data_IF_239828370188
#
_entry.id   IF_239828370188
#
_cell.length_a   1.000
_cell.length_b   1.000
_cell.length_c   1.000
_cell.angle_alpha   90.00
_cell.angle_beta   90.00
_cell.angle_gamma   90.00
#
_symmetry.space_group_name_H-M   'P 1'
#
loop_
_entity.id
_entity.type
_entity.pdbx_description
1 polymer ?
#
# COMPACT_ATOMS: atom_id res chain seq x y z
N UNK A 1 19.66 78.06 4.20
CA UNK A 1 20.02 76.62 4.16
C UNK A 1 19.50 75.92 4.52
N UNK A 2 18.42 76.03 6.10
CA UNK A 2 17.89 75.18 6.66
C UNK A 2 16.70 74.28 5.87
N UNK A 3 15.89 75.03 4.46
CA UNK A 3 15.01 74.71 3.97
C UNK A 3 15.72 73.25 3.00
N UNK A 4 16.95 73.82 2.22
CA UNK A 4 18.12 72.51 1.88
C UNK A 4 18.26 71.39 2.30
N UNK A 5 18.32 71.37 3.58
CA UNK A 5 18.79 70.74 4.77
C UNK A 5 17.43 69.43 4.77
N UNK A 6 16.51 70.54 5.18
CA UNK A 6 15.12 69.62 5.28
C UNK A 6 14.07 68.89 3.85
N UNK A 7 14.65 69.21 3.22
CA UNK A 7 13.90 68.56 1.86
C UNK A 7 15.11 67.12 1.70
N UNK A 8 16.39 66.93 1.69
CA UNK A 8 17.48 66.10 1.79
C UNK A 8 17.07 65.33 2.88
N UNK A 9 16.63 65.46 3.97
CA UNK A 9 16.63 64.76 5.19
C UNK A 9 15.21 63.93 5.07
N UNK A 10 13.94 64.43 4.57
CA UNK A 10 13.06 63.84 4.42
C UNK A 10 12.82 62.79 2.90
N UNK A 11 13.66 63.56 1.70
CA UNK A 11 13.91 62.41 0.88
C UNK A 11 14.76 61.75 1.31
N UNK A 12 15.61 61.30 1.85
CA UNK A 12 16.63 60.15 2.35
C UNK A 12 15.45 58.93 3.42
N UNK A 13 14.71 59.72 4.42
CA UNK A 13 13.65 58.97 5.26
C UNK A 13 12.53 58.43 4.71
N UNK A 14 12.02 58.83 3.31
CA UNK A 14 11.30 58.15 2.41
C UNK A 14 12.01 57.18 1.34
N UNK A 15 13.27 57.54 0.87
CA UNK A 15 14.36 56.78 0.44
C UNK A 15 14.59 55.33 1.45
N UNK A 16 14.67 55.63 2.29
CA UNK A 16 15.14 54.55 3.05
C UNK A 16 13.86 53.46 3.73
N UNK A 17 12.80 54.06 3.97
CA UNK A 17 11.58 53.58 4.17
C UNK A 17 11.48 53.06 3.41
N UNK A 18 11.02 53.04 2.13
CA UNK A 18 11.06 52.30 0.97
C UNK A 18 11.71 51.28 0.26
N UNK A 19 13.06 51.27 0.44
CA UNK A 19 13.94 50.25 0.64
C UNK A 19 13.74 49.00 1.47
N UNK A 20 13.65 49.50 2.73
CA UNK A 20 12.88 48.83 4.05
C UNK A 20 12.08 47.95 3.83
N UNK A 21 10.94 48.59 2.98
CA UNK A 21 9.41 48.02 2.45
C UNK A 21 9.49 47.15 1.62
N UNK A 22 10.66 47.05 0.24
CA UNK A 22 10.96 46.17 -0.90
C UNK A 22 11.68 45.04 -0.06
N UNK A 23 12.24 45.39 0.62
CA UNK A 23 13.35 44.29 1.20
C UNK A 23 12.78 43.50 2.07
N UNK A 24 11.67 43.68 3.01
CA UNK A 24 10.23 42.78 3.57
C UNK A 24 9.54 42.25 3.02
N UNK A 25 8.94 42.90 2.15
CA UNK A 25 8.08 41.89 0.94
C UNK A 25 8.87 41.03 0.42
N UNK A 26 9.92 41.35 -0.25
CA UNK A 26 10.76 40.35 -0.95
C UNK A 26 11.57 39.26 -0.30
N UNK A 27 11.55 39.28 0.62
CA UNK A 27 12.36 38.05 1.61
C UNK A 27 10.81 37.51 2.56
N UNK A 28 10.14 38.31 2.85
CA UNK A 28 8.73 37.45 3.16
C UNK A 28 8.00 36.81 1.95
N UNK A 29 7.43 37.19 0.49
CA UNK A 29 7.78 36.13 -0.85
C UNK A 29 8.58 35.09 -1.19
N UNK A 30 10.11 35.08 -0.54
CA UNK A 30 11.13 34.03 -1.16
C UNK A 30 10.32 33.35 0.28
N UNK A 31 10.59 33.45 1.48
CA UNK A 31 10.45 32.61 2.54
C UNK A 31 9.02 31.82 2.03
N UNK A 32 8.00 32.50 1.66
CA UNK A 32 6.36 31.79 1.42
C UNK A 32 7.02 30.97 0.32
N UNK A 33 7.40 31.20 -0.67
CA UNK A 33 7.73 30.25 -1.97
C UNK A 33 8.22 29.05 -1.73
N UNK A 34 9.32 29.40 -0.90
CA UNK A 34 10.77 28.44 0.23
C UNK A 34 9.99 27.44 1.02
N UNK A 35 9.06 27.61 1.61
CA UNK A 35 8.14 27.03 2.59
C UNK A 35 6.99 26.25 1.99
N UNK A 36 6.42 26.71 1.55
CA UNK A 36 5.39 26.39 0.56
C UNK A 36 6.38 25.13 -0.24
N UNK A 37 6.93 25.46 -1.46
CA UNK A 37 8.13 24.75 -2.22
C UNK A 37 8.61 23.20 -1.38
N UNK A 38 8.79 23.77 -0.22
CA UNK A 38 9.61 22.67 0.66
C UNK A 38 8.48 21.41 1.08
N UNK A 39 7.00 22.33 1.59
CA UNK A 39 6.01 21.72 2.29
C UNK A 39 5.63 19.92 1.13
N UNK A 40 5.52 21.30 -0.22
CA UNK A 40 4.82 20.10 -1.68
C UNK A 40 5.87 19.24 -1.57
N UNK A 41 7.42 19.08 -1.33
CA UNK A 41 8.28 18.74 -1.65
C UNK A 41 8.51 17.34 -0.87
N UNK A 42 7.89 17.46 0.63
CA UNK A 42 7.80 16.65 1.70
C UNK A 42 6.69 15.69 1.36
N UNK A 43 5.40 16.25 0.53
CA UNK A 43 4.45 15.39 0.45
C UNK A 43 4.85 14.72 -0.79
N UNK A 44 5.81 14.78 -0.79
CA UNK A 44 6.13 13.77 -2.65
C UNK A 44 7.58 13.05 -1.99
N UNK A 45 8.21 12.92 -0.84
CA UNK A 45 9.18 12.49 -1.10
C UNK A 45 8.80 11.71 0.32
N UNK A 46 7.98 11.20 1.33
CA UNK A 46 7.60 10.04 1.74
C UNK A 46 6.38 10.23 2.41
N UNK A 47 5.28 9.24 2.17
CA UNK A 47 3.98 9.36 3.33
C UNK A 47 3.63 8.71 4.52
N UNK A 48 4.91 9.18 5.77
CA UNK A 48 4.90 8.47 6.98
C UNK A 48 2.99 8.81 7.80
N UNK A 49 2.41 7.90 7.84
CA UNK A 49 1.54 8.23 9.36
C UNK A 49 2.49 7.47 10.70
N UNK A 50 2.80 7.99 11.94
CA UNK A 50 3.76 7.44 12.92
C UNK A 50 2.44 7.23 14.30
N UNK A 51 2.68 6.58 14.71
CA UNK A 51 2.31 6.02 15.75
C UNK A 51 0.91 6.40 16.04
N UNK A 52 -0.24 5.69 15.76
CA UNK A 52 -1.33 5.99 16.17
C UNK A 52 -2.09 5.10 17.22
N UNK A 53 -2.45 5.82 18.57
CA UNK A 53 -2.61 5.89 19.69
C UNK A 53 -3.69 4.56 19.58
N UNK A 54 -5.10 5.23 18.67
CA UNK A 54 -6.11 4.81 18.36
C UNK A 54 -7.01 5.55 16.65
N UNK A 55 -6.29 5.13 15.55
CA UNK A 55 -7.39 5.93 14.77
C UNK A 55 -8.53 5.62 14.53
N UNK A 56 -9.74 6.36 14.18
CA UNK A 56 -10.91 6.05 13.67
C UNK A 56 -10.51 5.69 11.74
N UNK A 57 -10.22 6.47 10.99
CA UNK A 57 -9.31 6.20 9.91
C UNK A 57 -8.23 6.55 9.41
N UNK A 58 -7.61 5.89 8.59
CA UNK A 58 -6.28 5.89 8.17
C UNK A 58 -6.47 6.46 6.38
N UNK A 59 -6.16 7.58 5.50
CA UNK A 59 -6.34 7.44 4.70
C UNK A 59 -5.06 8.39 3.57
N UNK A 60 -4.68 7.36 2.75
CA UNK A 60 -3.55 7.76 1.99
C UNK A 60 -4.89 7.64 0.26
N UNK A 61 -5.16 9.04 -0.05
CA UNK A 61 -5.75 9.15 -1.36
C UNK A 61 -5.72 10.30 -2.24
N UNK A 62 -5.63 9.93 -3.47
CA UNK A 62 -5.02 10.63 -4.53
C UNK A 62 -3.42 11.28 -4.45
N UNK A 63 -2.99 10.23 -4.43
CA UNK A 63 -1.12 10.56 -3.87
C UNK A 63 -1.26 9.83 -5.42
N UNK A 64 -0.44 11.06 -6.20
CA UNK A 64 0.33 11.47 -7.88
C UNK A 64 1.37 10.38 -7.80
N UNK A 65 2.18 10.60 -7.00
CA UNK A 65 3.46 9.65 -6.79
C UNK A 65 4.01 9.80 -4.86
N UNK A 66 4.83 8.66 -4.56
CA UNK A 66 5.36 8.30 -3.46
C UNK A 66 6.70 7.86 -3.68
N UNK A 67 7.66 8.33 -2.74
CA UNK A 67 8.56 6.94 -2.66
C UNK A 67 8.21 5.83 -1.90
N UNK A 68 7.46 6.01 -0.93
CA UNK A 68 7.04 5.29 0.05
C UNK A 68 5.79 5.31 0.89
N UNK A 69 4.67 4.78 1.07
CA UNK A 69 3.85 5.15 1.96
C UNK A 69 3.81 4.49 2.41
N UNK A 70 3.39 4.28 3.89
CA UNK A 70 3.99 3.96 5.22
C UNK A 70 3.10 3.82 6.38
N UNK A 71 2.13 3.11 6.59
CA UNK A 71 1.37 2.91 7.93
C UNK A 71 1.88 2.05 9.08
N UNK A 72 2.24 2.23 10.00
CA UNK A 72 3.02 1.67 10.69
C UNK A 72 2.96 1.65 12.15
N UNK A 73 3.24 0.88 13.07
CA UNK A 73 2.60 1.12 14.76
C UNK A 73 1.74 1.65 14.88
N UNK A 74 0.41 0.88 14.60
CA UNK A 74 -0.88 1.15 14.63
C UNK A 74 -1.18 0.38 15.64
N UNK A 75 -1.72 0.59 17.40
CA UNK A 75 -2.67 0.06 17.72
C UNK A 75 -3.85 -0.76 17.65
N UNK A 76 -4.31 0.41 16.90
CA UNK A 76 -6.12 0.30 16.89
C UNK A 76 -6.62 1.02 15.44
N UNK A 77 -7.09 0.46 14.37
CA UNK A 77 -7.70 1.44 13.25
C UNK A 77 -8.85 0.76 12.84
N UNK A 78 -9.98 1.72 12.56
CA UNK A 78 -11.14 0.99 11.81
C UNK A 78 -10.74 0.82 10.43
N UNK A 79 -10.14 1.74 9.59
CA UNK A 79 -9.93 1.05 8.17
C UNK A 79 -8.58 2.19 7.80
N UNK A 80 -7.76 1.35 7.43
CA UNK A 80 -6.83 1.73 6.38
C UNK A 80 -6.42 1.77 4.93
N UNK A 81 -6.92 2.91 4.54
CA UNK A 81 -7.09 2.52 2.77
C UNK A 81 -6.19 3.57 2.34
N UNK A 82 -5.70 2.81 1.19
CA UNK A 82 -4.30 3.58 0.60
C UNK A 82 -5.36 3.36 -1.27
N UNK A 83 -5.14 4.70 -1.66
CA UNK A 83 -6.35 4.49 -2.64
C UNK A 83 -6.11 5.59 -3.86
N UNK A 84 -5.77 5.27 -4.94
CA UNK A 84 -5.82 6.37 -6.00
C UNK A 84 -4.48 6.56 -6.39
N UNK A 85 -3.51 5.63 -6.47
CA UNK A 85 -2.11 6.08 -6.25
C UNK A 85 -1.46 5.53 -7.93
N UNK A 86 -1.24 6.32 -8.79
CA UNK A 86 -0.62 6.08 -9.67
C UNK A 86 0.56 5.66 -9.90
N UNK A 87 1.41 5.60 -8.93
CA UNK A 87 2.95 5.49 -8.41
C UNK A 87 3.45 5.74 -7.22
N UNK A 88 4.08 4.38 -6.55
CA UNK A 88 4.77 4.32 -5.43
C UNK A 88 6.15 3.80 -5.65
N UNK A 89 7.08 4.09 -4.66
CA UNK A 89 8.05 3.02 -4.83
C UNK A 89 6.80 1.76 -3.88
N UNK A 90 7.47 2.45 -2.73
CA UNK A 90 6.53 0.70 -1.50
C UNK A 90 5.53 1.51 -0.74
N UNK A 91 4.15 0.48 -0.45
CA UNK A 91 3.38 0.70 0.42
C UNK A 91 3.30 -0.24 1.54
N UNK A 92 3.45 -0.17 2.62
CA UNK A 92 3.55 -0.40 3.14
C UNK A 92 2.52 -0.29 4.96
N UNK A 93 1.94 -1.52 5.06
CA UNK A 93 0.79 -1.41 6.31
C UNK A 93 1.84 -2.46 7.77
N UNK A 94 2.34 -1.98 8.18
CA UNK A 94 3.13 -3.21 8.99
C UNK A 94 3.15 -2.68 10.76
N UNK A 95 3.33 -3.43 11.43
CA UNK A 95 2.91 -3.38 13.12
C UNK A 95 1.73 -3.10 13.91
N UNK A 96 0.59 -3.44 13.00
CA UNK A 96 -0.83 -3.17 13.23
C UNK A 96 -1.23 -4.17 14.15
N UNK A 97 -1.51 -3.37 15.15
CA UNK A 97 -2.38 -4.57 16.37
C UNK A 97 -3.68 -4.96 16.24
N UNK A 98 -4.65 -3.94 15.74
CA UNK A 98 -6.00 -4.35 14.91
C UNK A 98 -6.44 -3.09 14.23
N UNK A 99 -6.86 -3.65 12.98
CA UNK A 99 -7.81 -3.34 12.09
C UNK A 99 -9.43 -3.52 11.20
N UNK A 100 -10.04 -3.06 11.34
CA UNK A 100 -11.40 -3.75 11.06
C UNK A 100 -11.25 -4.46 9.68
N UNK A 101 -10.52 -3.04 8.27
CA UNK A 101 -9.82 -2.89 7.14
C UNK A 101 -8.76 -2.72 6.63
N UNK A 102 -7.80 -3.47 5.75
CA UNK A 102 -6.96 -2.67 5.52
C UNK A 102 -6.95 -3.00 3.98
N UNK A 103 -6.50 -1.66 3.05
CA UNK A 103 -6.90 -2.09 1.62
C UNK A 103 -6.14 -1.12 1.05
N UNK A 104 -5.64 -1.44 -0.23
CA UNK A 104 -4.76 -1.18 -1.05
C UNK A 104 -5.25 -1.02 -2.22
N UNK A 105 -6.21 -0.15 -3.11
CA UNK A 105 -6.56 -0.25 -4.02
C UNK A 105 -6.45 1.23 -5.30
N UNK A 106 -6.84 0.43 -6.67
CA UNK A 106 -6.60 1.79 -7.54
C UNK A 106 -5.15 1.73 -7.97
N UNK A 107 -4.25 0.78 -7.30
CA UNK A 107 -2.78 0.94 -7.61
C UNK A 107 -2.31 0.61 -9.03
N UNK A 108 -1.77 1.60 -9.65
CA UNK A 108 -1.24 1.63 -11.09
C UNK A 108 -0.02 1.52 -11.21
N UNK A 109 0.87 1.41 -10.23
CA UNK A 109 2.13 0.71 -10.06
C UNK A 109 3.05 1.12 -8.69
N UNK A 110 3.24 -0.01 -7.82
CA UNK A 110 4.46 -0.13 -6.91
C UNK A 110 5.39 -0.48 -7.15
N UNK A 111 6.75 -1.02 -6.60
CA UNK A 111 7.80 -1.73 -6.15
C UNK A 111 7.00 -2.81 -5.09
N UNK A 112 6.70 -2.36 -4.02
CA UNK A 112 5.99 -3.98 -3.53
C UNK A 112 4.56 -3.46 -2.89
N UNK A 113 4.24 -4.04 -2.12
CA UNK A 113 2.93 -3.84 -1.26
C UNK A 113 2.77 -4.65 -0.06
N UNK A 114 3.27 -4.65 0.94
CA UNK A 114 3.18 -5.07 2.19
C UNK A 114 2.22 -4.99 3.43
N UNK A 115 1.89 -6.22 3.85
CA UNK A 115 0.93 -6.11 4.92
C UNK A 115 1.10 -7.11 5.98
N UNK A 116 2.26 -6.68 6.51
CA UNK A 116 2.96 -7.35 7.66
C UNK A 116 2.76 -6.84 8.87
N UNK A 117 2.76 -7.98 9.63
CA UNK A 117 3.16 -8.35 11.33
C UNK A 117 1.50 -7.50 11.54
N UNK A 118 0.72 -7.80 11.51
CA UNK A 118 -0.74 -7.74 11.38
C UNK A 118 -1.28 -8.71 12.43
N UNK A 119 -1.74 -8.02 13.50
CA UNK A 119 -2.37 -9.29 14.57
C UNK A 119 -3.41 -9.63 14.83
N UNK A 120 -4.36 -8.46 13.77
CA UNK A 120 -5.88 -8.71 13.76
C UNK A 120 -6.66 -7.68 12.75
N UNK A 121 -6.38 -8.13 11.56
CA UNK A 121 -7.61 -7.36 10.86
C UNK A 121 -8.71 -8.47 10.40
N UNK A 122 -10.09 -8.03 10.22
CA UNK A 122 -10.64 -8.32 10.08
C UNK A 122 -10.53 -9.05 8.36
N UNK A 123 -10.43 -7.80 7.38
CA UNK A 123 -10.48 -8.13 6.08
C UNK A 123 -9.31 -7.20 5.85
N UNK A 124 -8.36 -7.74 4.70
CA UNK A 124 -7.41 -7.03 3.82
C UNK A 124 -7.61 -7.57 2.13
N UNK A 125 -7.44 -6.49 1.76
CA UNK A 125 -7.50 -6.31 0.48
C UNK A 125 -6.67 -5.78 -0.59
N UNK A 126 -6.22 -6.20 -1.46
CA UNK A 126 -5.31 -5.88 -2.46
C UNK A 126 -5.80 -5.63 -3.92
N UNK A 127 -7.07 -5.09 -4.64
CA UNK A 127 -7.67 -4.93 -5.72
C UNK A 127 -7.13 -3.94 -6.49
N UNK A 128 -7.50 -4.18 -7.71
CA UNK A 128 -7.23 -3.38 -8.73
C UNK A 128 -6.11 -3.12 -8.72
N UNK A 129 -4.58 -3.73 -9.02
CA UNK A 129 -3.36 -3.16 -8.92
C UNK A 129 -2.82 -3.37 -10.32
N UNK A 130 -2.74 -2.34 -11.18
CA UNK A 130 -2.16 -2.77 -12.41
C UNK A 130 -0.20 -3.40 -12.26
N UNK A 131 -0.12 -3.40 -11.39
CA UNK A 131 1.77 -3.59 -11.75
C UNK A 131 2.23 -3.45 -10.29
N UNK A 132 2.54 -4.66 -9.68
CA UNK A 132 3.50 -4.73 -8.35
C UNK A 132 4.51 -5.35 -9.00
N UNK A 133 5.57 -5.39 -7.92
CA UNK A 133 6.99 -6.21 -7.36
C UNK A 133 6.20 -7.55 -6.71
N UNK A 134 6.45 -7.20 -5.28
CA UNK A 134 6.06 -8.27 -4.10
C UNK A 134 4.89 -7.55 -3.97
N UNK A 135 3.53 -8.73 -3.42
CA UNK A 135 2.40 -8.42 -2.46
C UNK A 135 2.29 -9.65 -1.55
N UNK A 136 2.96 -9.08 -0.53
CA UNK A 136 3.19 -10.10 0.89
C UNK A 136 1.77 -9.74 2.06
N UNK A 137 1.18 -10.92 2.28
CA UNK A 137 0.23 -10.62 3.26
C UNK A 137 0.69 -11.71 4.66
N UNK A 138 0.30 -10.85 6.16
CA UNK A 138 0.89 -11.86 7.20
C UNK A 138 -0.58 -11.35 8.29
N UNK A 139 -1.39 -12.43 8.05
CA UNK A 139 -2.62 -12.55 8.97
C UNK A 139 -3.79 -11.68 8.75
N UNK A 140 -4.82 -11.81 8.23
CA UNK A 140 -6.25 -11.69 8.57
C UNK A 140 -6.89 -12.31 8.70
N UNK A 141 -8.88 -11.76 9.28
CA UNK A 141 -9.55 -12.36 8.86
C UNK A 141 -9.85 -13.39 7.68
N UNK A 142 -9.91 -12.60 6.61
CA UNK A 142 -10.29 -12.63 5.36
C UNK A 142 -9.50 -12.04 4.34
N UNK A 143 -8.79 -12.46 3.31
CA UNK A 143 -7.39 -12.39 2.28
C UNK A 143 -8.02 -12.06 1.34
N UNK A 144 -7.89 -11.08 0.54
CA UNK A 144 -8.59 -10.71 -1.37
C UNK A 144 -7.51 -10.33 -2.03
N UNK A 145 -7.10 -10.35 -2.96
CA UNK A 145 -6.02 -10.53 -3.75
C UNK A 145 -6.92 -10.50 -5.10
N UNK A 146 -7.55 -9.52 -5.39
CA UNK A 146 -8.49 -9.36 -7.02
C UNK A 146 -8.10 -8.29 -7.48
N UNK A 147 -8.11 -8.56 -9.21
CA UNK A 147 -8.15 -7.64 -10.60
C UNK A 147 -6.68 -7.17 -10.68
N UNK A 148 -5.52 -8.12 -10.43
CA UNK A 148 -3.65 -7.72 -10.34
C UNK A 148 -3.62 -8.34 -11.70
N UNK A 149 -3.23 -7.43 -12.77
CA UNK A 149 -2.77 -7.23 -14.03
C UNK A 149 -1.37 -7.52 -14.18
N UNK A 150 -0.39 -7.38 -13.05
CA UNK A 150 0.75 -7.77 -12.89
C UNK A 150 1.46 -7.70 -11.57
N UNK A 151 2.00 -9.16 -11.27
CA UNK A 151 2.82 -8.98 -9.81
C UNK A 151 4.19 -10.34 -10.19
N UNK A 152 5.03 -9.80 -9.45
CA UNK A 152 6.41 -10.62 -9.47
C UNK A 152 5.90 -11.98 -8.65
N UNK A 153 5.56 -11.43 -7.17
CA UNK A 153 5.12 -12.42 -6.65
C UNK A 153 3.89 -12.27 -5.70
N UNK A 154 3.06 -12.97 -5.55
CA UNK A 154 1.91 -13.01 -4.61
C UNK A 154 1.72 -14.12 -3.31
N UNK A 155 1.59 -13.32 -2.17
CA UNK A 155 2.28 -14.28 -1.01
C UNK A 155 1.60 -14.32 -0.14
N UNK A 156 0.81 -15.15 0.45
CA UNK A 156 -0.05 -14.79 2.05
C UNK A 156 0.18 -16.12 2.41
N UNK A 157 1.11 -15.70 3.91
CA UNK A 157 2.34 -16.51 4.28
C UNK A 157 1.75 -16.11 5.76
N UNK A 158 2.03 -17.02 7.02
CA UNK A 158 2.14 -17.09 8.18
C UNK A 158 1.02 -16.60 8.58
N UNK A 159 -0.01 -17.16 8.18
CA UNK A 159 -1.32 -16.91 8.21
C UNK A 159 -2.36 -17.78 9.82
N UNK A 160 -2.34 -17.31 10.72
CA UNK A 160 -3.25 -17.88 12.05
C UNK A 160 -3.89 -18.42 11.69
N UNK A 161 -5.27 -17.51 10.86
CA UNK A 161 -6.75 -18.32 10.78
C UNK A 161 -7.48 -16.68 9.84
N UNK A 162 -7.93 -17.39 9.01
CA UNK A 162 -8.57 -16.80 7.98
C UNK A 162 -10.38 -17.71 7.46
N UNK A 163 -10.56 -16.88 6.96
CA UNK A 163 -12.07 -17.61 6.91
C UNK A 163 -12.03 -17.85 5.45
N UNK A 164 -11.54 -16.56 4.56
CA UNK A 164 -11.26 -17.05 3.43
C UNK A 164 -9.82 -16.42 2.74
N UNK A 165 -9.09 -16.84 1.91
CA UNK A 165 -8.17 -16.28 1.40
C UNK A 165 -8.12 -16.72 0.07
N UNK A 166 -8.15 -15.47 -0.73
CA UNK A 166 -8.52 -15.77 -2.53
C UNK A 166 -7.50 -14.73 -3.29
N UNK A 167 -7.21 -15.54 -3.78
CA UNK A 167 -6.47 -14.98 -5.12
C UNK A 167 -7.35 -15.50 -6.66
N UNK A 168 -7.95 -14.36 -6.67
CA UNK A 168 -8.72 -13.88 -8.30
C UNK A 168 -8.55 -13.11 -9.26
N UNK A 169 -8.56 -13.27 -10.66
CA UNK A 169 -8.53 -12.48 -11.51
C UNK A 169 -6.80 -11.28 -11.91
N UNK A 170 -5.55 -12.82 -11.75
CA UNK A 170 -4.54 -12.21 -11.87
C UNK A 170 -3.17 -12.66 -13.35
N UNK A 171 -3.05 -11.40 -13.54
CA UNK A 171 -2.79 -11.38 -15.17
C UNK A 171 -1.59 -10.88 -15.61
N UNK A 172 -0.11 -10.88 -15.50
CA UNK A 172 0.36 -12.59 -14.73
C UNK A 172 0.95 -12.79 -13.60
N UNK A 173 1.55 -13.33 -13.32
CA UNK A 173 2.37 -13.94 -11.64
C UNK A 173 3.61 -14.40 -12.42
N UNK A 174 4.84 -14.58 -11.62
CA UNK A 174 5.21 -15.59 -11.38
C UNK A 174 4.97 -16.69 -10.23
N UNK A 175 4.64 -16.33 -8.95
CA UNK A 175 4.73 -17.06 -7.85
C UNK A 175 3.14 -16.61 -7.15
N UNK A 176 2.66 -17.49 -6.98
CA UNK A 176 1.02 -17.37 -6.24
C UNK A 176 1.10 -18.63 -4.99
N UNK A 177 1.88 -18.17 -3.99
CA UNK A 177 1.53 -18.68 -3.01
C UNK A 177 1.02 -18.48 -1.42
N UNK A 178 0.23 -19.90 -1.05
CA UNK A 178 -0.31 -19.60 0.72
C UNK A 178 0.47 -20.53 1.35
N UNK A 179 1.45 -20.00 2.21
CA UNK A 179 2.20 -20.47 2.92
C UNK A 179 1.66 -20.76 4.36
N UNK A 180 2.20 -21.49 5.30
CA UNK A 180 2.41 -21.62 6.80
C UNK A 180 1.05 -21.26 7.15
N UNK A 181 -0.28 -21.74 6.76
CA UNK A 181 -1.59 -21.11 7.33
C UNK A 181 -1.87 -21.88 8.30
N UNK A 182 -2.14 -21.79 9.78
CA UNK A 182 -2.79 -22.72 10.34
C UNK A 182 -4.34 -22.97 10.54
N UNK A 183 -5.03 -21.92 9.86
CA UNK A 183 -6.24 -22.05 9.66
C UNK A 183 -7.51 -21.07 8.49
N UNK A 184 -7.70 -21.90 7.72
CA UNK A 184 -8.28 -21.19 6.33
C UNK A 184 -9.68 -21.98 6.35
N UNK A 185 -11.09 -20.92 6.48
CA UNK A 185 -12.23 -21.64 5.72
C UNK A 185 -11.91 -22.25 4.52
N UNK A 186 -12.15 -21.53 3.58
CA UNK A 186 -11.44 -21.55 1.98
C UNK A 186 -10.36 -21.00 1.44
N UNK A 187 -9.75 -21.37 0.66
CA UNK A 187 -8.36 -21.36 0.04
C UNK A 187 -8.57 -21.27 -1.74
N UNK A 188 -8.91 -20.50 -2.04
CA UNK A 188 -9.54 -20.25 -3.95
C UNK A 188 -8.44 -19.81 -4.52
N UNK A 189 -7.95 -20.13 -5.41
CA UNK A 189 -7.09 -19.41 -6.79
C UNK A 189 -7.86 -19.52 -7.75
N UNK A 190 -8.33 -18.88 -8.54
CA UNK A 190 -9.14 -18.10 -9.60
C UNK A 190 -8.69 -17.10 -10.56
N UNK A 191 -9.46 -17.96 -11.73
CA UNK A 191 -8.91 -17.34 -13.07
C UNK A 191 -7.67 -16.52 -13.28
N UNK A 192 -6.57 -17.09 -13.39
CA UNK A 192 -5.20 -17.00 -12.86
C UNK A 192 -4.48 -17.29 -14.37
N UNK A 193 -4.66 -16.24 -15.42
CA UNK A 193 -4.09 -16.55 -16.42
C UNK A 193 -3.05 -16.51 -16.83
N UNK A 194 -1.69 -16.72 -16.07
CA UNK A 194 -0.74 -16.98 -16.41
C UNK A 194 0.26 -16.82 -14.54
N UNK A 195 1.03 -18.04 -14.18
CA UNK A 195 1.57 -17.97 -13.25
C UNK A 195 2.91 -19.16 -13.48
N UNK A 196 3.94 -18.97 -13.33
CA UNK A 196 4.96 -20.09 -13.14
C UNK A 196 4.64 -21.24 -12.32
N UNK A 197 4.68 -20.93 -10.73
CA UNK A 197 4.29 -21.60 -9.50
C UNK A 197 3.39 -20.89 -8.72
N UNK A 198 2.30 -22.11 -8.53
CA UNK A 198 1.03 -21.87 -7.59
C UNK A 198 0.98 -22.74 -6.35
N UNK A 199 1.56 -22.33 -4.94
CA UNK A 199 1.73 -23.46 -4.80
C UNK A 199 1.07 -23.21 -3.05
N UNK A 200 0.10 -24.15 -2.67
CA UNK A 200 -0.69 -24.21 -1.07
C UNK A 200 0.28 -25.27 -0.19
N UNK A 201 0.99 -24.54 0.75
CA UNK A 201 1.89 -25.51 1.33
C UNK A 201 1.67 -25.04 2.62
N UNK A 202 2.28 -26.40 3.64
CA UNK A 202 2.38 -26.25 5.04
C UNK A 202 1.08 -25.89 5.81
N UNK A 203 -0.15 -26.34 5.19
CA UNK A 203 -1.36 -25.70 5.57
C UNK A 203 -1.94 -26.51 6.94
N UNK A 204 -2.04 -26.24 8.21
CA UNK A 204 -2.36 -27.27 8.92
C UNK A 204 -4.16 -28.11 8.83
N UNK A 205 -4.94 -26.84 8.63
CA UNK A 205 -6.33 -27.19 7.85
C UNK A 205 -6.93 -25.82 7.54
N UNK A 206 -7.89 -26.58 6.34
CA UNK A 206 -8.54 -25.53 5.59
C UNK A 206 -9.86 -26.76 5.44
N UNK A 207 -10.85 -26.08 5.18
CA UNK A 207 -11.95 -26.27 4.59
C UNK A 207 -11.94 -26.86 3.42
N UNK A 208 -12.13 -25.85 2.09
CA UNK A 208 -11.59 -26.10 0.83
C UNK A 208 -10.11 -25.33 0.21
N UNK A 209 -9.34 -25.79 -0.73
CA UNK A 209 -8.42 -26.03 -1.13
C UNK A 209 -8.92 -25.97 -3.11
N UNK A 210 -8.91 -24.94 -3.57
CA UNK A 210 -9.29 -24.98 -4.86
C UNK A 210 -8.19 -24.10 -5.80
N UNK A 211 -8.00 -24.80 -6.85
CA UNK A 211 -7.57 -23.98 -8.31
C UNK A 211 -8.17 -24.04 -8.74
N UNK A 212 -8.78 -23.31 -9.71
CA UNK A 212 -9.24 -23.05 -10.86
C UNK A 212 -9.28 -22.25 -11.75
N UNK A 213 -9.77 -22.47 -13.50
CA UNK A 213 -9.87 -21.64 -14.38
C UNK A 213 -8.23 -21.07 -14.88
N UNK A 214 -7.11 -21.63 -14.53
CA UNK A 214 -5.75 -21.43 -14.44
C UNK A 214 -5.46 -22.48 -16.09
N UNK A 215 -5.15 -20.96 -16.99
CA UNK A 215 -5.06 -20.82 -18.19
C UNK A 215 -3.25 -21.56 -18.43
N UNK A 216 -2.16 -20.97 -17.61
CA UNK A 216 -1.16 -21.33 -17.53
C UNK A 216 -0.29 -21.24 -16.39
N UNK A 217 -0.17 -22.96 -16.12
CA UNK A 217 0.84 -22.80 -14.69
C UNK A 217 1.97 -23.75 -15.58
N UNK A 218 3.13 -23.56 -14.84
CA UNK A 218 4.37 -24.81 -14.89
C UNK A 218 4.15 -25.56 -14.09
N UNK A 219 3.72 -25.11 -12.65
CA UNK A 219 3.64 -26.53 -11.26
C UNK A 219 2.55 -25.80 -10.59
N UNK A 220 1.67 -26.71 -10.29
CA UNK A 220 0.28 -26.48 -8.97
C UNK A 220 0.50 -27.36 -8.00
N UNK A 221 1.33 -27.18 -6.94
CA UNK A 221 1.61 -27.72 -5.60
C UNK A 221 0.35 -27.51 -4.59
N UNK A 222 0.05 -28.55 -3.87
CA UNK A 222 -0.79 -29.04 -2.47
C UNK A 222 -0.07 -29.47 -1.86
N UNK A 223 1.05 -28.98 -0.96
CA UNK A 223 1.86 -30.25 -0.28
C UNK A 223 1.50 -29.76 1.43
N UNK A 224 2.07 -30.75 2.38
CA UNK A 224 2.23 -30.98 3.41
C UNK A 224 0.87 -30.44 4.10
N UNK A 225 -0.18 -30.16 3.51
CA UNK A 225 -1.94 -30.20 4.26
C UNK A 225 -1.86 -31.45 5.46
N UNK A 226 -2.33 -30.88 6.11
CA UNK A 226 -2.85 -31.93 7.35
C UNK A 226 -4.20 -32.36 7.68
N UNK A 227 -5.19 -31.41 7.16
CA UNK A 227 -6.56 -31.52 7.13
C UNK A 227 -6.93 -30.68 5.85
N UNK A 228 -7.92 -30.78 4.87
CA UNK A 228 -8.49 -30.52 4.22
C UNK A 228 -9.92 -31.00 3.66
N UNK A 229 -11.14 -30.06 3.74
CA UNK A 229 -12.67 -31.05 3.19
C UNK A 229 -12.10 -31.55 2.19
N UNK A 230 -12.23 -30.77 0.91
CA UNK A 230 -11.55 -30.62 -0.38
C UNK A 230 -10.54 -29.97 -1.15
N UNK A 231 -9.49 -30.85 -1.73
CA UNK A 231 -8.66 -30.46 -2.54
C UNK A 231 -8.44 -30.81 -4.15
N UNK A 232 -9.04 -29.37 -5.14
CA UNK A 232 -9.41 -29.38 -5.95
C UNK A 232 -8.64 -29.02 -7.13
N UNK A 233 -8.28 -28.99 -8.05
CA UNK A 233 -7.50 -28.61 -8.98
C UNK A 233 -8.19 -28.99 -10.27
N UNK A 234 -9.18 -27.97 -11.07
CA UNK A 234 -9.58 -28.38 -12.35
C UNK A 234 -9.05 -27.19 -13.36
N UNK A 235 -10.11 -27.33 -14.52
CA UNK A 235 -10.44 -26.31 -15.49
C UNK A 235 -8.38 -25.84 -15.86
N UNK A 236 -7.67 -26.53 -15.50
CA UNK A 236 -5.84 -26.47 -16.01
C UNK A 236 -6.00 -26.43 -17.55
N UNK A 237 -5.08 -25.30 -17.98
CA UNK A 237 -4.09 -25.63 -19.09
C UNK A 237 -2.56 -25.54 -18.86
N UNK A 238 -1.92 -26.94 -18.94
CA UNK A 238 -0.63 -26.61 -18.21
C UNK A 238 0.25 -26.50 -19.67
N UNK A 239 1.26 -25.45 -19.48
CA UNK A 239 1.74 -24.92 -20.82
C UNK A 239 3.13 -25.63 -20.84
#
# INVERSE_FOLDING_TARGET
>A
MIVRTFWLLETLIIGTFRLLEVLIIGTFWLMETLIIGKFWLMETLIIETFETFAAGDIDNRDILAAVDIDNQDILAAKDIDNRDIPAAGDIDNRDILAAEDIANRDVLAAGDIDNQDILAAVDIDNQDILAAGDIDILAAGDIDNQDILAAVNIDNQDILAAVDIDNQDILPAKDIDNRDVLAAGDIDNQDILAAVDIDNQDILAAGDIVNREILAARDIDNRDILAAGDIDNRDMLAA
#
